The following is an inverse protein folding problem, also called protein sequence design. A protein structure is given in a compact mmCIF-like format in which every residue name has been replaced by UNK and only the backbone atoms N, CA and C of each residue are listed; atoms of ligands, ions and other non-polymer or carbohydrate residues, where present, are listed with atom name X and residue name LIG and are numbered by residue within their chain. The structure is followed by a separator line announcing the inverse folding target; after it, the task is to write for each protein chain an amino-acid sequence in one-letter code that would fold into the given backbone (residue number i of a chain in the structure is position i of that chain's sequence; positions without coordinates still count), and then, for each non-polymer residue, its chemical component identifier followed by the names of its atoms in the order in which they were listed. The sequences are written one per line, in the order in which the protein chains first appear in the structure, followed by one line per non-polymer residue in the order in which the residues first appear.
data_IF_982469415126
#
_entry.id   IF_982469415126
#
_cell.length_a   1.000
_cell.length_b   1.000
_cell.length_c   1.000
_cell.angle_alpha   90.00
_cell.angle_beta   90.00
_cell.angle_gamma   90.00
#
_symmetry.space_group_name_H-M   'P 1'
#
loop_
_entity.id
_entity.type
_entity.pdbx_description
1 polymer ?
#
# COMPACT_ATOMS: atom_id res chain seq x y z
N UNK A 1 -28.54 14.32 24.40
CA UNK A 1 -27.45 13.91 23.73
C UNK A 1 -26.81 14.35 24.50
N UNK A 2 -25.51 13.78 24.93
CA UNK A 2 -24.28 14.47 25.71
C UNK A 2 -23.75 14.49 24.24
N UNK A 3 -23.08 16.17 24.42
CA UNK A 3 -21.70 16.33 23.31
C UNK A 3 -20.36 16.03 24.08
N UNK A 4 -20.22 14.53 24.19
CA UNK A 4 -19.08 13.81 24.42
C UNK A 4 -17.87 14.88 23.41
N UNK A 5 -16.94 15.44 24.34
CA UNK A 5 -16.17 16.25 23.80
C UNK A 5 -14.73 15.45 23.19
N UNK A 6 -14.29 15.72 21.74
CA UNK A 6 -14.08 15.09 21.01
C UNK A 6 -12.02 15.57 21.74
N UNK A 7 -11.65 15.01 22.57
CA UNK A 7 -11.02 15.19 24.27
C UNK A 7 -9.33 14.75 23.15
N UNK A 8 -8.91 14.95 22.92
CA UNK A 8 -7.28 14.92 21.77
C UNK A 8 -6.61 14.14 22.48
N UNK A 9 -6.17 12.13 21.93
CA UNK A 9 -5.60 12.01 22.68
C UNK A 9 -4.13 12.33 23.13
N UNK A 10 -3.63 11.99 24.23
CA UNK A 10 -1.99 12.46 24.08
C UNK A 10 -1.32 11.16 23.74
N UNK A 11 -2.01 9.67 23.41
CA UNK A 11 -1.05 8.58 22.64
C UNK A 11 -2.17 7.88 22.06
N UNK A 12 -2.33 8.10 21.03
CA UNK A 12 -2.86 7.10 20.13
C UNK A 12 -2.21 5.87 19.04
N UNK A 13 -3.02 4.93 19.75
CA UNK A 13 -2.85 3.29 19.23
C UNK A 13 -2.87 3.13 17.91
N UNK A 14 -2.40 3.29 17.00
CA UNK A 14 -3.33 2.89 15.39
C UNK A 14 -2.69 1.35 15.23
N UNK A 15 -3.67 0.69 14.62
CA UNK A 15 -3.77 -0.71 14.52
C UNK A 15 -3.62 -1.09 13.01
N UNK A 16 -3.05 -1.13 12.14
CA UNK A 16 -3.05 -1.12 11.05
C UNK A 16 -1.82 -2.36 10.76
N UNK A 17 -1.81 -3.55 11.23
CA UNK A 17 -0.37 -4.05 11.16
C UNK A 17 -0.32 -5.08 9.46
N UNK A 18 -1.13 -4.87 8.44
CA UNK A 18 -0.70 -5.17 6.70
C UNK A 18 -2.22 -5.11 6.51
N UNK A 19 -1.53 -5.75 5.05
CA UNK A 19 -1.06 -6.27 4.17
C UNK A 19 -0.27 -4.95 3.77
N UNK A 20 0.98 -4.85 2.99
CA UNK A 20 1.53 -3.74 2.18
C UNK A 20 0.85 -2.69 1.92
N UNK A 21 0.01 -3.11 0.51
CA UNK A 21 -1.23 -1.98 0.44
C UNK A 21 -1.76 -1.37 1.12
N UNK A 22 -2.69 -2.00 2.06
CA UNK A 22 -3.37 -1.65 3.35
C UNK A 22 -2.56 -0.87 4.16
N UNK A 23 -1.64 -0.95 4.38
CA UNK A 23 -0.67 0.36 5.38
C UNK A 23 -0.32 0.99 4.66
N UNK A 24 0.24 1.47 3.22
CA UNK A 24 0.12 2.40 1.94
C UNK A 24 -1.07 3.01 2.68
N UNK A 25 -2.05 2.63 2.31
CA UNK A 25 -3.63 3.15 2.12
C UNK A 25 -3.76 4.04 3.58
N UNK A 26 -3.06 3.17 4.43
CA UNK A 26 -3.87 4.01 5.71
C UNK A 26 -2.71 5.54 6.10
N UNK A 27 -1.56 5.06 5.85
CA UNK A 27 -0.93 6.29 6.31
C UNK A 27 -1.01 7.89 6.08
N UNK A 28 -2.15 7.85 5.06
CA UNK A 28 -2.74 9.62 5.24
C UNK A 28 -3.19 10.02 6.13
N UNK A 29 -3.87 8.92 6.85
CA UNK A 29 -4.43 9.18 8.32
C UNK A 29 -3.76 9.80 9.28
N UNK A 30 -2.35 8.73 9.72
CA UNK A 30 -1.83 8.83 10.66
C UNK A 30 -0.86 10.81 10.17
N UNK A 31 -0.58 10.95 8.63
CA UNK A 31 -0.01 12.33 9.00
C UNK A 31 -1.39 13.19 8.58
N UNK A 32 -2.69 13.23 8.62
CA UNK A 32 -3.70 13.99 8.90
C UNK A 32 -3.66 14.32 10.50
N UNK A 33 -3.71 13.31 11.05
CA UNK A 33 -4.37 13.41 12.47
C UNK A 33 -2.60 14.66 12.93
N UNK A 34 -1.48 13.43 12.82
CA UNK A 34 -0.05 14.35 13.42
C UNK A 34 -0.39 15.70 12.72
N UNK A 35 -0.92 16.49 11.37
CA UNK A 35 -0.75 17.54 11.30
C UNK A 35 -2.09 18.53 11.81
N UNK A 36 -3.23 18.08 12.27
CA UNK A 36 -3.98 18.68 13.18
C UNK A 36 -4.00 18.23 14.70
N UNK A 37 -3.04 17.40 15.50
CA UNK A 37 -2.72 17.51 16.27
C UNK A 37 -1.20 16.84 16.66
N UNK A 38 -0.61 17.59 16.31
CA UNK A 38 1.09 17.50 16.39
C UNK A 38 1.52 16.85 17.93
N UNK A 39 1.14 17.29 18.89
CA UNK A 39 0.93 16.96 20.45
C UNK A 39 1.19 15.34 20.22
N UNK A 40 -0.08 14.99 19.38
CA UNK A 40 -0.80 13.48 19.89
C UNK A 40 0.80 12.76 19.34
N UNK A 41 1.32 11.59 20.58
CA UNK A 41 2.04 10.65 20.37
C UNK A 41 1.34 9.51 19.43
N UNK A 42 1.81 9.17 18.41
CA UNK A 42 0.88 8.10 17.60
C UNK A 42 1.77 6.74 17.92
N UNK A 43 1.38 5.67 17.95
CA UNK A 43 2.46 4.64 18.15
C UNK A 43 1.42 3.56 17.06
N UNK A 44 2.08 2.86 16.28
CA UNK A 44 1.42 1.85 14.71
C UNK A 44 2.22 0.43 15.68
N UNK A 45 0.82 -0.24 15.58
CA UNK A 45 0.93 -1.61 15.69
C UNK A 45 1.51 -2.25 14.26
N UNK A 46 2.36 -2.80 13.64
CA UNK A 46 2.51 -2.97 12.23
C UNK A 46 3.74 -4.69 12.14
N UNK A 47 3.30 -5.12 11.27
CA UNK A 47 3.93 -6.58 11.20
C UNK A 47 5.25 -6.09 10.80
N UNK A 48 6.65 -6.41 11.27
CA UNK A 48 8.09 -6.66 10.79
C UNK A 48 8.24 -6.00 9.21
N UNK A 49 7.78 -6.70 8.46
CA UNK A 49 7.82 -6.90 6.95
C UNK A 49 7.63 -5.77 6.61
N UNK A 50 7.02 -4.99 7.00
CA UNK A 50 6.53 -3.47 6.68
C UNK A 50 6.89 -2.35 7.60
N UNK A 51 7.62 -2.49 8.37
CA UNK A 51 8.32 -2.05 9.42
C UNK A 51 9.05 -0.19 9.00
N UNK A 52 9.34 -1.19 7.68
CA UNK A 52 10.09 -0.26 7.22
C UNK A 52 9.40 1.06 6.34
N UNK A 53 7.89 0.46 6.07
CA UNK A 53 7.44 2.07 5.03
C UNK A 53 7.43 3.26 6.26
N UNK A 54 7.49 2.92 7.24
CA UNK A 54 7.28 3.85 8.33
C UNK A 54 8.38 4.34 8.90
N UNK A 55 9.51 3.77 8.40
CA UNK A 55 10.95 4.51 9.35
C UNK A 55 10.90 6.14 8.62
N UNK A 56 11.38 7.03 9.47
CA UNK A 56 11.32 8.22 9.53
C UNK A 56 10.17 8.91 9.03
N UNK A 57 9.34 8.51 9.11
CA UNK A 57 7.61 8.86 8.93
C UNK A 57 7.61 9.91 10.31
N UNK A 58 7.46 11.25 10.00
CA UNK A 58 7.20 12.38 11.14
C UNK A 58 5.67 12.09 11.84
N UNK A 59 5.44 11.51 11.36
CA UNK A 59 3.80 11.22 11.68
C UNK A 59 3.85 10.39 12.58
N UNK A 60 4.14 9.47 12.92
CA UNK A 60 4.36 8.27 13.75
C UNK A 60 5.78 8.37 14.49
N UNK A 61 5.53 8.69 16.05
CA UNK A 61 5.97 8.19 17.02
C UNK A 61 6.74 7.39 17.40
N UNK A 62 6.54 6.20 17.28
CA UNK A 62 7.02 4.86 17.69
C UNK A 62 6.40 3.56 16.52
N UNK A 63 6.65 3.09 16.63
CA UNK A 63 6.27 1.28 16.05
C UNK A 63 6.39 0.76 17.05
N UNK A 64 5.40 -0.45 17.15
CA UNK A 64 4.80 -1.81 17.99
C UNK A 64 4.81 -2.96 17.33
N UNK A 65 6.03 -3.50 17.11
CA UNK A 65 6.17 -4.83 16.33
C UNK A 65 5.15 -6.00 16.63
N UNK A 66 4.42 -6.19 15.13
CA UNK A 66 3.27 -7.50 15.52
C UNK A 66 3.86 -9.06 14.63
N UNK A 67 4.65 -9.48 15.65
CA UNK A 67 5.10 -10.88 14.80
C UNK A 67 4.66 -12.15 14.68
N UNK A 68 3.71 -11.79 13.22
CA UNK A 68 2.46 -12.41 13.06
C UNK A 68 3.32 -14.36 12.64
N UNK A 69 4.12 -14.37 12.51
CA UNK A 69 4.62 -15.91 12.54
C UNK A 69 4.77 -16.43 13.63
N UNK A 70 4.78 -16.07 14.86
CA UNK A 70 5.20 -16.41 15.45
C UNK A 70 3.58 -16.54 16.33
N UNK A 71 2.40 -16.54 16.14
CA UNK A 71 1.09 -16.74 16.60
C UNK A 71 0.36 -17.59 15.04
N UNK A 72 1.15 -19.02 15.08
CA UNK A 72 0.34 -20.14 14.12
C UNK A 72 0.30 -21.08 15.03
N UNK A 73 -0.82 -21.96 14.62
CA UNK A 73 -0.90 -23.11 15.45
C UNK A 73 -1.62 -22.79 17.21
N UNK A 74 -1.73 -24.29 17.43
CA UNK A 74 -2.63 -23.82 19.03
C UNK A 74 -1.82 -23.02 19.93
N UNK A 75 -0.72 -23.07 20.62
CA UNK A 75 0.65 -22.61 21.20
C UNK A 75 0.64 -21.12 20.61
N UNK A 76 0.20 -20.77 19.61
CA UNK A 76 0.33 -19.43 19.29
C UNK A 76 -0.89 -18.62 19.51
N UNK A 77 -1.89 -19.27 20.33
CA UNK A 77 -3.33 -18.59 20.25
C UNK A 77 -2.76 -18.09 22.13
N UNK A 78 -2.09 -18.55 22.96
CA UNK A 78 -1.44 -17.99 23.95
C UNK A 78 -0.64 -16.86 23.67
N UNK A 79 0.89 -17.29 23.05
CA UNK A 79 1.44 -16.23 23.01
C UNK A 79 1.01 -15.06 22.36
N UNK A 80 0.18 -15.01 21.49
CA UNK A 80 -0.87 -14.02 20.84
C UNK A 80 -1.00 -13.24 22.45
N UNK A 81 -1.87 -13.80 23.22
CA UNK A 81 -3.02 -13.36 23.98
C UNK A 81 -1.86 -12.70 25.18
N UNK A 82 -0.86 -13.46 25.61
CA UNK A 82 0.41 -12.82 25.97
C UNK A 82 0.90 -11.52 25.84
N UNK A 83 1.20 -11.70 24.31
CA UNK A 83 1.86 -9.91 23.51
C UNK A 83 0.64 -9.69 23.08
N UNK A 84 -0.98 -9.58 23.48
CA UNK A 84 -1.85 -8.61 23.70
C UNK A 84 -1.68 -7.88 24.89
N UNK A 85 -1.66 -8.59 25.83
CA UNK A 85 -1.79 -8.17 27.59
C UNK A 85 -0.44 -7.61 27.39
N UNK A 86 0.97 -7.37 26.99
CA UNK A 86 1.77 -6.17 27.57
C UNK A 86 1.26 -5.02 26.54
N UNK A 87 0.37 -4.72 25.47
CA UNK A 87 0.15 -3.31 25.14
C UNK A 87 -0.93 -2.77 25.86
N UNK A 88 -0.88 -3.20 27.27
CA UNK A 88 -1.43 -1.95 28.38
C UNK A 88 -0.37 -1.09 28.36
N UNK A 89 1.01 -1.67 28.22
CA UNK A 89 2.35 -1.12 28.94
C UNK A 89 2.77 0.14 27.90
N UNK A 90 1.98 0.49 27.12
CA UNK A 90 1.86 1.54 25.91
C UNK A 90 1.26 2.59 26.38
N UNK A 91 0.48 2.59 26.98
CA UNK A 91 -0.41 3.30 27.99
C UNK A 91 -1.30 4.61 27.29
N UNK A 92 -2.08 3.39 25.78
CA UNK A 92 -3.01 5.00 25.17
C UNK A 92 -3.60 5.34 26.17
N UNK A 93 -4.47 6.22 25.46
CA UNK A 93 -5.81 6.46 25.57
C UNK A 93 -6.65 6.59 24.88
N UNK A 94 -6.10 6.39 23.69
CA UNK A 94 -6.92 6.34 22.78
C UNK A 94 -6.45 4.79 21.51
N UNK A 95 -7.27 4.07 21.06
CA UNK A 95 -7.11 3.16 19.87
C UNK A 95 -8.13 3.78 18.38
N UNK A 96 -7.01 3.47 17.20
CA UNK A 96 -7.90 3.36 16.21
C UNK A 96 -7.34 2.01 15.05
N UNK A 97 -8.44 1.25 14.75
CA UNK A 97 -8.60 -0.10 14.31
C UNK A 97 -9.04 -0.04 13.02
N UNK A 98 -7.89 0.34 11.92
CA UNK A 98 -8.16 0.14 10.34
C UNK A 98 -8.07 -1.16 10.18
N UNK A 99 -7.68 -1.97 10.90
CA UNK A 99 -7.59 -3.76 10.05
C UNK A 99 -9.05 -3.94 10.40
N UNK A 100 -9.75 -3.59 11.60
CA UNK A 100 -11.20 -4.19 11.78
C UNK A 100 -11.46 -5.81 11.46
N UNK A 101 -10.69 -6.74 12.15
CA UNK A 101 -10.30 -8.17 12.38
C UNK A 101 -10.48 -8.40 13.76
N UNK A 102 -11.05 -9.69 14.07
CA UNK A 102 -10.87 -10.14 15.87
C UNK A 102 -9.49 -10.01 16.28
N UNK A 103 -8.51 -10.15 15.30
CA UNK A 103 -6.95 -9.95 16.39
C UNK A 103 -6.87 -8.29 16.74
N UNK A 104 -7.09 -7.21 15.98
CA UNK A 104 -7.10 -5.93 15.93
C UNK A 104 -7.84 -5.76 16.71
N UNK A 105 -9.48 -5.96 17.26
CA UNK A 105 -9.89 -6.25 18.04
C UNK A 105 -10.09 -6.63 19.36
N UNK A 106 -9.13 -7.47 19.49
CA UNK A 106 -8.28 -8.27 20.67
C UNK A 106 -6.91 -7.12 20.71
N UNK A 107 -6.61 -6.98 20.20
CA UNK A 107 -5.17 -6.09 20.69
C UNK A 107 -5.75 -4.29 20.87
N UNK A 108 -7.43 -3.88 20.28
CA UNK A 108 -7.31 -2.18 20.91
C UNK A 108 -8.28 -2.78 22.38
N UNK A 109 -8.53 -4.20 22.44
CA UNK A 109 -9.04 -4.11 23.90
C UNK A 109 -8.35 -4.28 25.27
N UNK A 110 -7.07 -5.15 25.05
CA UNK A 110 -6.18 -5.32 25.65
C UNK A 110 -5.03 -4.13 26.26
N UNK A 111 -4.94 -3.48 25.08
CA UNK A 111 -3.79 -1.74 25.37
C UNK A 111 -4.84 -0.76 26.54
N UNK A 112 -6.24 -1.73 26.99
CA UNK A 112 -7.08 -0.72 28.40
C UNK A 112 -7.60 1.22 27.31
N UNK A 113 -7.26 1.01 25.98
CA UNK A 113 -7.60 2.83 25.60
C UNK A 113 -9.13 2.59 25.75
N UNK A 114 -9.44 3.74 26.76
CA UNK A 114 -10.64 4.38 26.69
C UNK A 114 -11.28 4.77 25.90
N UNK A 115 -11.02 4.51 24.53
CA UNK A 115 -11.73 5.06 23.36
C UNK A 115 -11.21 4.46 22.13
N UNK A 116 -12.04 3.36 21.28
CA UNK A 116 -12.15 3.06 20.45
C UNK A 116 -12.71 3.12 18.78
N UNK A 117 -11.93 3.76 18.01
CA UNK A 117 -12.33 3.71 17.03
C UNK A 117 -12.40 2.61 16.14
N UNK A 118 -13.12 2.17 15.17
CA UNK A 118 -13.28 1.13 13.92
C UNK A 118 -14.61 1.26 13.00
N UNK A 119 -13.58 0.79 12.10
CA UNK A 119 -15.14 0.80 10.81
C UNK A 119 -16.24 0.08 10.88
N UNK A 120 -16.59 0.45 10.20
CA UNK A 120 -18.37 0.15 10.63
C UNK A 120 -18.81 -1.33 9.92
N UNK A 121 -17.77 -1.52 8.94
CA UNK A 121 -17.45 -2.96 8.19
C UNK A 121 -16.56 -3.96 8.98
N UNK A 122 -15.88 -3.90 9.74
CA UNK A 122 -15.44 -5.00 10.67
C UNK A 122 -15.70 -6.08 10.93
N UNK A 123 -15.26 -7.00 10.46
CA UNK A 123 -15.31 -8.72 10.40
C UNK A 123 -15.06 -9.45 11.37
N UNK A 124 -15.66 -10.64 11.82
CA UNK A 124 -14.76 -11.75 13.00
C UNK A 124 -15.03 -11.02 14.20
N UNK A 125 -16.42 -9.93 14.28
CA UNK A 125 -16.68 -9.62 15.18
C UNK A 125 -15.78 -8.70 15.78
N UNK A 126 -14.75 -8.24 15.38
CA UNK A 126 -14.27 -7.03 16.06
C UNK A 126 -15.17 -5.71 16.46
N UNK A 127 -16.04 -5.33 15.66
CA UNK A 127 -17.00 -4.52 16.50
C UNK A 127 -17.55 -4.67 17.30
N UNK A 128 -17.23 -5.63 18.32
CA UNK A 128 -17.59 -5.65 19.32
C UNK A 128 -16.87 -4.99 20.77
N UNK A 129 -15.48 -4.77 20.57
CA UNK A 129 -14.29 -3.92 21.04
C UNK A 129 -14.14 -2.36 20.44
N UNK A 130 -15.18 -1.91 19.53
CA UNK A 130 -14.97 -0.52 19.18
C UNK A 130 -15.99 0.13 20.22
N UNK A 131 -15.53 1.39 20.66
CA UNK A 131 -16.55 2.03 21.41
C UNK A 131 -17.12 3.07 20.47
N UNK A 132 -16.71 3.46 19.55
CA UNK A 132 -17.40 4.39 18.36
C UNK A 132 -17.04 3.67 16.70
N UNK A 133 -18.07 3.15 16.26
CA UNK A 133 -18.03 2.71 14.74
C UNK A 133 -18.38 3.66 13.61
N UNK A 134 -17.12 3.95 12.62
CA UNK A 134 -16.96 4.52 12.14
C UNK A 134 -17.52 4.60 10.56
N UNK A 135 -19.07 4.98 10.52
CA UNK A 135 -19.53 4.30 9.05
C UNK A 135 -18.58 4.55 7.73
N UNK A 136 -18.63 3.68 7.07
CA UNK A 136 -17.85 3.21 5.66
C UNK A 136 -19.47 2.92 4.25
N UNK A 137 -18.66 3.14 3.31
CA UNK A 137 -19.49 3.04 1.94
C UNK A 137 -19.31 1.59 1.57
N UNK A 138 -19.81 0.83 1.39
CA UNK A 138 -19.35 -0.15 -0.08
C UNK A 138 -18.81 0.21 -1.23
N UNK A 139 -17.76 -0.83 -1.31
CA UNK A 139 -17.35 -0.12 -2.52
C UNK A 139 -16.73 1.31 -2.91
N UNK A 140 -16.12 1.95 -1.58
CA UNK A 140 -15.53 2.87 -1.16
C UNK A 140 -14.19 2.50 -1.71
N UNK A 141 -12.99 3.36 -2.01
CA UNK A 141 -11.73 3.08 -2.05
C UNK A 141 -11.18 2.92 -0.92
N UNK A 142 -10.23 1.95 -0.60
CA UNK A 142 -9.68 1.63 0.81
C UNK A 142 -8.98 2.95 1.17
N UNK A 143 -8.68 4.03 0.42
CA UNK A 143 -7.78 5.14 1.15
C UNK A 143 -8.90 6.31 1.53
N UNK A 144 -10.41 6.44 1.19
CA UNK A 144 -11.24 7.56 1.18
C UNK A 144 -11.68 6.58 2.76
N UNK A 145 -12.37 5.40 2.44
CA UNK A 145 -12.64 4.73 3.52
C UNK A 145 -11.88 4.73 4.96
N UNK A 146 -10.44 4.95 4.80
CA UNK A 146 -9.22 4.88 6.66
C UNK A 146 -9.91 6.65 6.25
N UNK A 147 -9.76 7.56 5.73
CA UNK A 147 -9.71 9.02 5.94
C UNK A 147 -11.39 8.81 6.38
N UNK A 148 -11.90 8.43 6.61
CA UNK A 148 -13.37 8.64 7.46
C UNK A 148 -13.10 8.76 8.64
N UNK A 149 -12.10 8.15 9.58
CA UNK A 149 -11.85 7.88 10.32
C UNK A 149 -11.38 9.66 10.94
N UNK A 150 -11.07 10.62 10.03
CA UNK A 150 -10.89 11.61 10.55
C UNK A 150 -12.30 12.74 11.05
N UNK A 151 -13.46 12.64 9.92
CA UNK A 151 -14.30 13.37 10.47
C UNK A 151 -14.49 12.53 12.01
N UNK A 152 -14.65 11.42 12.40
CA UNK A 152 -14.94 10.66 13.44
C UNK A 152 -14.70 10.79 14.34
N UNK A 153 -13.21 11.63 14.24
CA UNK A 153 -12.21 11.86 16.03
C UNK A 153 -12.61 13.40 15.56
N UNK A 154 -13.18 14.30 14.67
CA UNK A 154 -12.88 15.61 14.57
C UNK A 154 -12.53 16.16 13.98
N UNK A 155 -11.63 16.09 13.20
CA UNK A 155 -10.66 16.55 12.27
C UNK A 155 -10.83 16.46 10.53
N UNK A 156 -10.86 17.18 9.79
CA UNK A 156 -11.35 17.55 8.96
C UNK A 156 -10.42 16.69 7.80
N UNK A 157 -11.18 16.21 6.86
CA UNK A 157 -10.28 14.92 6.16
C UNK A 157 -9.55 15.90 4.64
N UNK A 158 -8.46 15.66 4.63
CA UNK A 158 -7.72 16.71 3.93
C UNK A 158 -8.26 16.42 2.23
N UNK A 159 -8.63 17.30 1.44
CA UNK A 159 -9.01 17.50 -0.08
C UNK A 159 -7.70 16.47 -0.71
N UNK A 160 -6.84 16.18 -0.55
CA UNK A 160 -5.43 15.62 -0.90
C UNK A 160 -4.72 14.75 0.06
N UNK A 161 -4.97 13.35 -0.35
CA UNK A 161 -4.37 12.55 0.91
C UNK A 161 -2.68 12.92 0.72
N UNK A 162 -2.04 12.91 2.13
CA UNK A 162 -0.34 13.03 1.83
C UNK A 162 0.36 11.88 2.45
N UNK A 163 1.46 11.38 1.75
CA UNK A 163 1.71 9.98 2.14
C UNK A 163 3.34 10.50 2.64
N UNK A 164 3.71 10.45 3.80
CA UNK A 164 5.54 10.52 3.53
C UNK A 164 6.12 9.15 3.83
N UNK A 165 7.21 8.85 2.91
CA UNK A 165 7.29 7.47 2.60
C UNK A 165 8.80 7.42 2.76
N UNK A 166 9.66 6.22 3.10
CA UNK A 166 10.94 6.61 3.30
C UNK A 166 11.90 6.69 1.95
N UNK A 167 13.13 7.35 2.06
CA UNK A 167 13.71 7.08 1.05
C UNK A 167 15.22 7.49 1.17
N UNK A 168 16.03 6.28 0.80
CA UNK A 168 17.35 5.94 0.75
C UNK A 168 17.92 5.93 -0.62
N UNK A 169 19.54 6.25 -0.40
CA UNK A 169 20.08 5.89 -1.61
C UNK A 169 20.40 4.74 -2.64
N UNK A 170 19.88 5.22 -3.97
CA UNK A 170 19.94 3.69 -4.61
C UNK A 170 20.76 3.94 -6.01
N UNK A 171 21.86 5.25 -5.69
CA UNK A 171 22.92 4.93 -6.69
C UNK A 171 23.45 4.24 -6.97
N UNK A 172 24.11 3.53 -6.27
CA UNK A 172 25.16 1.98 -6.45
C UNK A 172 24.17 0.96 -7.42
N UNK A 173 22.48 0.96 -7.11
CA UNK A 173 21.65 0.39 -8.14
C UNK A 173 21.24 0.85 -9.69
N UNK A 174 21.12 1.78 -9.30
CA UNK A 174 19.96 2.76 -10.74
C UNK A 174 21.02 3.27 -11.54
N UNK A 175 21.73 3.78 -12.25
CA UNK A 175 22.72 4.73 -13.18
C UNK A 175 21.44 6.35 -12.30
N UNK A 176 22.49 7.47 -12.06
CA UNK A 176 21.69 8.79 -11.36
C UNK A 176 20.87 9.11 -12.62
N UNK A 177 21.54 9.23 -14.11
CA UNK A 177 21.25 10.22 -15.17
C UNK A 177 20.59 9.11 -16.30
N UNK A 178 19.97 7.77 -16.39
CA UNK A 178 19.77 7.33 -16.86
C UNK A 178 18.05 6.71 -17.26
N UNK A 179 17.31 7.51 -17.59
CA UNK A 179 15.76 7.14 -17.96
C UNK A 179 15.35 5.96 -17.58
N UNK A 180 14.28 5.03 -16.72
CA UNK A 180 13.96 4.28 -16.57
C UNK A 180 12.42 3.57 -16.24
N UNK A 181 12.10 2.76 -16.83
CA UNK A 181 10.75 2.17 -16.39
C UNK A 181 10.94 1.28 -15.43
N UNK A 182 10.30 0.85 -14.58
CA UNK A 182 9.86 -0.40 -13.87
C UNK A 182 8.65 -1.28 -13.90
N UNK A 183 9.00 -2.59 -13.79
CA UNK A 183 7.60 -3.27 -14.25
C UNK A 183 7.81 -4.13 -13.03
N UNK A 184 7.05 -4.67 -12.33
CA UNK A 184 6.18 -5.66 -10.65
C UNK A 184 5.54 -6.67 -11.82
N UNK A 185 5.96 -7.55 -11.80
CA UNK A 185 5.36 -8.84 -12.87
C UNK A 185 4.91 -9.86 -11.89
N UNK A 186 5.22 -9.93 -10.44
CA UNK A 186 4.66 -10.68 -9.71
C UNK A 186 3.76 -10.57 -8.55
N UNK A 187 2.82 -11.03 -8.16
CA UNK A 187 2.20 -10.93 -6.96
C UNK A 187 1.67 -12.45 -6.35
N UNK A 188 1.48 -12.10 -4.76
CA UNK A 188 0.84 -13.24 -4.26
C UNK A 188 -0.43 -13.51 -4.76
N UNK A 189 -0.90 -14.73 -5.04
CA UNK A 189 -2.13 -15.80 -5.54
C UNK A 189 -2.45 -15.72 -7.30
N UNK A 190 -2.98 -16.70 -7.00
CA UNK A 190 -3.24 -17.44 -8.40
C UNK A 190 -3.94 -16.45 -9.14
N UNK A 191 -3.21 -16.08 -10.54
CA UNK A 191 -4.05 -15.82 -11.52
C UNK A 191 -3.87 -14.17 -11.65
N UNK A 192 -2.78 -13.18 -10.90
CA UNK A 192 -2.25 -12.07 -10.48
C UNK A 192 -1.03 -11.88 -11.21
N UNK A 193 -0.33 -12.89 -11.32
CA UNK A 193 1.10 -12.78 -11.59
C UNK A 193 1.24 -12.73 -13.22
N UNK A 194 1.96 -11.91 -14.01
CA UNK A 194 2.21 -12.08 -15.74
C UNK A 194 2.81 -13.21 -15.40
N UNK A 195 2.46 -14.14 -16.64
CA UNK A 195 3.20 -15.33 -17.53
C UNK A 195 4.76 -14.62 -18.08
N UNK A 196 5.74 -15.92 -18.56
CA UNK A 196 6.85 -15.56 -18.79
C UNK A 196 6.57 -14.74 -20.28
N UNK A 197 5.55 -15.27 -20.82
CA UNK A 197 5.19 -15.03 -22.49
C UNK A 197 4.89 -13.72 -22.51
N UNK A 198 4.29 -12.67 -21.23
CA UNK A 198 3.65 -11.60 -21.29
C UNK A 198 4.78 -10.95 -20.95
N UNK A 199 5.01 -11.35 -20.02
CA UNK A 199 6.49 -10.51 -19.48
C UNK A 199 7.43 -10.73 -20.60
N UNK A 200 7.83 -12.05 -21.17
CA UNK A 200 9.00 -11.18 -22.92
C UNK A 200 8.37 -11.09 -24.14
N UNK A 201 7.00 -10.81 -24.01
CA UNK A 201 6.28 -9.20 -25.17
C UNK A 201 6.56 -7.97 -24.14
N UNK A 202 6.05 -7.56 -22.90
CA UNK A 202 6.61 -6.74 -22.69
C UNK A 202 7.91 -5.93 -23.23
N UNK A 203 8.73 -6.91 -21.99
CA UNK A 203 10.50 -6.46 -22.69
C UNK A 203 10.72 -6.42 -23.73
N UNK A 204 10.40 -6.90 -25.09
CA UNK A 204 10.65 -7.04 -26.16
C UNK A 204 10.42 -6.02 -26.79
N UNK A 205 8.89 -5.51 -26.71
CA UNK A 205 8.39 -4.13 -27.15
C UNK A 205 8.60 -3.05 -26.72
N UNK A 206 8.95 -2.94 -25.36
CA UNK A 206 9.62 -1.77 -24.51
C UNK A 206 10.87 -1.31 -25.20
N UNK A 207 11.91 -2.30 -25.73
CA UNK A 207 12.97 -2.62 -25.61
C UNK A 207 13.02 -2.14 -27.71
N UNK A 208 12.06 -2.34 -28.37
CA UNK A 208 12.19 -1.45 -29.47
C UNK A 208 11.43 -0.02 -29.97
N UNK A 209 10.77 0.61 -28.29
CA UNK A 209 10.40 1.38 -28.44
C UNK A 209 10.80 2.44 -27.57
N UNK A 210 11.76 1.82 -27.10
CA UNK A 210 12.57 3.01 -26.21
C UNK A 210 13.98 2.92 -26.08
N UNK A 211 14.80 3.30 -25.64
CA UNK A 211 16.22 3.12 -24.94
C UNK A 211 16.49 3.35 -23.61
N UNK A 212 15.38 3.59 -23.24
CA UNK A 212 15.63 3.50 -21.47
C UNK A 212 15.26 2.44 -21.14
N UNK A 213 16.19 2.05 -20.32
CA UNK A 213 16.45 1.34 -18.98
C UNK A 213 14.90 0.47 -18.72
N UNK A 214 15.05 -1.20 -18.94
CA UNK A 214 13.63 -1.78 -17.99
C UNK A 214 14.05 -2.57 -17.18
N UNK A 215 13.42 -2.46 -15.45
CA UNK A 215 14.16 -2.73 -14.30
C UNK A 215 13.09 -3.67 -13.54
N UNK A 216 13.27 -4.59 -13.65
CA UNK A 216 12.33 -5.88 -12.89
C UNK A 216 12.21 -6.03 -11.66
N UNK A 217 11.25 -5.92 -10.85
CA UNK A 217 11.34 -5.61 -9.01
C UNK A 217 10.46 -6.79 -8.75
N UNK A 218 10.41 -7.08 -7.64
CA UNK A 218 9.84 -7.31 -6.66
C UNK A 218 10.10 -9.21 -6.55
N UNK A 219 9.35 -9.89 -5.92
CA UNK A 219 9.80 -11.29 -5.52
C UNK A 219 9.33 -12.10 -6.11
N UNK A 220 9.96 -12.98 -7.27
CA UNK A 220 9.67 -14.09 -8.26
C UNK A 220 10.79 -14.38 -9.09
N UNK A 221 10.81 -15.40 -9.70
CA UNK A 221 11.73 -15.95 -10.36
C UNK A 221 11.63 -15.42 -12.01
N UNK A 222 12.79 -15.15 -12.38
CA UNK A 222 12.95 -15.09 -14.24
C UNK A 222 14.19 -14.99 -14.56
N UNK A 223 14.31 -16.21 -15.34
CA UNK A 223 15.45 -15.87 -15.62
C UNK A 223 15.52 -15.89 -17.08
N UNK A 224 16.08 -15.14 -18.05
CA UNK A 224 16.33 -15.13 -19.79
C UNK A 224 17.89 -15.22 -19.89
N UNK A 225 18.03 -16.29 -20.85
CA UNK A 225 19.33 -16.46 -20.76
C UNK A 225 19.95 -14.85 -21.80
N UNK A 226 20.94 -14.54 -21.38
CA UNK A 226 21.57 -13.53 -22.34
C UNK A 226 20.92 -12.39 -22.72
N UNK A 227 19.99 -11.76 -22.01
CA UNK A 227 19.42 -10.75 -22.23
C UNK A 227 20.41 -9.72 -21.83
N UNK A 228 20.95 -7.94 -22.56
CA UNK A 228 21.27 -7.11 -21.84
C UNK A 228 20.50 -5.83 -21.63
N UNK A 229 19.16 -5.88 -22.17
CA UNK A 229 18.45 -5.12 -22.29
C UNK A 229 17.49 -4.62 -20.73
N UNK A 230 17.41 -5.15 -19.81
CA UNK A 230 16.79 -4.96 -18.73
C UNK A 230 17.95 -5.27 -17.79
N UNK A 231 17.33 -4.29 -16.32
CA UNK A 231 18.11 -4.89 -15.28
C UNK A 231 17.13 -5.51 -14.09
N UNK A 232 17.41 -6.81 -13.83
CA UNK A 232 16.75 -7.74 -13.15
C UNK A 232 17.06 -7.66 -11.30
N UNK A 233 16.60 -7.43 -10.62
CA UNK A 233 16.77 -6.61 -9.43
C UNK A 233 15.53 -7.50 -8.03
N UNK A 234 14.82 -8.60 -8.76
CA UNK A 234 14.22 -9.37 -8.45
C UNK A 234 14.65 -9.81 -7.03
N UNK A 235 14.09 -10.31 -6.07
CA UNK A 235 14.56 -10.87 -4.99
C UNK A 235 15.91 -9.88 -4.42
N UNK A 236 16.24 -8.40 -4.86
CA UNK A 236 17.14 -7.60 -4.46
C UNK A 236 17.11 -6.69 -3.78
N UNK A 237 15.75 -6.21 -3.46
CA UNK A 237 15.77 -4.98 -3.37
C UNK A 237 15.15 -4.70 -2.01
N UNK A 238 15.57 -4.31 -0.82
CA UNK A 238 14.73 -3.95 -0.02
C UNK A 238 13.51 -3.08 -0.20
N UNK A 239 12.84 -2.95 0.82
CA UNK A 239 11.67 -1.83 0.66
C UNK A 239 12.19 -0.54 0.77
N UNK A 240 12.55 -0.15 1.41
CA UNK A 240 13.12 1.04 1.18
C UNK A 240 13.58 1.22 0.07
N UNK A 241 14.31 0.60 -0.82
CA UNK A 241 15.26 0.54 -1.82
C UNK A 241 14.28 0.66 -2.83
N UNK A 242 13.22 -0.13 -2.88
CA UNK A 242 12.41 -0.43 -4.11
C UNK A 242 11.29 1.08 -3.69
N UNK A 243 10.98 1.73 -2.35
CA UNK A 243 10.07 2.56 -2.23
C UNK A 243 10.77 4.05 -3.22
N UNK A 244 12.30 3.76 -2.81
CA UNK A 244 13.24 4.93 -4.13
C UNK A 244 13.05 4.64 -5.50
N UNK A 245 13.85 3.50 -5.60
CA UNK A 245 13.50 3.11 -7.26
C UNK A 245 12.15 3.58 -7.77
N UNK A 246 10.64 3.00 -7.15
CA UNK A 246 9.89 3.39 -7.43
C UNK A 246 9.39 4.95 -7.68
N UNK A 247 9.97 5.81 -6.66
CA UNK A 247 10.36 7.57 -6.75
C UNK A 247 10.50 7.92 -8.18
N UNK A 248 11.90 6.95 -8.45
CA UNK A 248 12.66 7.96 -9.12
C UNK A 248 12.28 7.10 -10.83
N UNK A 249 11.50 5.85 -10.79
CA UNK A 249 10.75 5.63 -12.50
C UNK A 249 9.98 6.92 -13.12
N UNK A 250 10.69 6.80 -14.29
CA UNK A 250 9.77 7.53 -15.35
C UNK A 250 7.90 6.92 -15.36
N UNK A 251 8.38 5.82 -15.42
CA UNK A 251 7.01 5.16 -15.23
C UNK A 251 6.99 3.66 -14.84
N UNK A 252 6.09 3.28 -14.03
CA UNK A 252 5.63 1.61 -13.48
C UNK A 252 4.60 0.65 -13.77
N UNK A 253 4.17 -0.12 -14.77
CA UNK A 253 3.60 -1.34 -15.18
C UNK A 253 3.72 -2.47 -13.86
N UNK A 254 3.04 -2.35 -13.31
CA UNK A 254 2.39 -3.61 -11.93
C UNK A 254 1.33 -4.31 -11.79
N UNK A 255 1.24 -5.53 -11.64
CA UNK A 255 0.37 -6.02 -11.30
C UNK A 255 -0.25 -5.21 -10.19
N UNK A 256 -2.03 -6.05 -9.88
CA UNK A 256 -2.35 -5.57 -8.63
C UNK A 256 -1.59 -6.12 -7.33
N UNK A 257 -0.64 -5.19 -6.48
CA UNK A 257 0.06 -5.79 -5.46
C UNK A 257 0.69 -4.44 -4.60
N UNK A 258 1.16 -4.37 -3.47
CA UNK A 258 1.62 -3.78 -2.79
C UNK A 258 2.26 -2.86 -3.45
N UNK A 259 3.62 -2.92 -4.48
CA UNK A 259 4.09 -1.81 -5.27
C UNK A 259 3.75 -0.85 -5.67
N UNK A 260 2.35 -1.33 -6.41
CA UNK A 260 1.78 -0.61 -6.88
C UNK A 260 0.98 0.52 -6.29
N UNK A 261 0.63 0.19 -4.81
CA UNK A 261 0.14 0.96 -4.05
C UNK A 261 0.97 2.15 -3.85
N UNK A 262 2.44 1.65 -4.20
CA UNK A 262 3.86 2.66 -3.27
C UNK A 262 3.75 3.54 -4.68
N UNK A 263 3.94 3.34 -6.00
CA UNK A 263 3.96 3.82 -7.21
C UNK A 263 2.80 5.29 -6.82
N UNK A 264 1.78 4.55 -6.59
CA UNK A 264 0.81 5.66 -6.37
C UNK A 264 1.03 6.75 -5.50
N UNK A 265 0.92 6.15 -4.27
CA UNK A 265 1.29 7.15 -3.36
C UNK A 265 2.87 8.22 -3.60
N UNK A 266 3.71 7.80 -4.17
CA UNK A 266 4.63 8.40 -4.63
C UNK A 266 4.29 9.32 -5.73
N UNK A 267 3.10 9.37 -6.35
CA UNK A 267 3.23 10.17 -7.50
C UNK A 267 3.25 9.65 -9.05
N UNK A 268 4.15 8.91 -9.01
CA UNK A 268 5.01 7.75 -10.54
C UNK A 268 3.63 7.68 -11.09
N UNK A 269 3.90 8.63 -12.04
CA UNK A 269 2.74 8.11 -13.33
C UNK A 269 3.01 6.00 -13.61
N UNK A 270 1.85 5.26 -13.63
CA UNK A 270 1.63 3.87 -13.37
C UNK A 270 0.80 3.66 -14.59
N UNK A 271 1.04 1.81 -14.84
CA UNK A 271 -0.35 1.21 -15.38
C UNK A 271 0.11 -0.05 -14.11
N UNK A 272 -1.61 -0.24 -13.70
CA UNK A 272 -2.11 -1.04 -12.99
C UNK A 272 -2.48 -2.10 -13.48
N UNK A 273 -2.02 -3.59 -13.57
CA UNK A 273 -2.94 -4.56 -14.50
C UNK A 273 -3.93 -5.40 -13.34
N UNK A 274 -5.23 -5.06 -13.64
CA UNK A 274 -6.24 -5.76 -12.61
C UNK A 274 -6.93 -7.38 -13.49
N UNK A 275 -6.85 -8.11 -13.38
CA UNK A 275 -7.48 -9.18 -13.91
C UNK A 275 -8.79 -9.78 -13.07
N UNK A 276 -8.98 -9.57 -11.92
CA UNK A 276 -10.08 -9.41 -11.40
C UNK A 276 -10.29 -8.68 -10.33
N UNK A 277 -9.37 -7.66 -9.49
CA UNK A 277 -9.65 -6.97 -8.15
C UNK A 277 -10.79 -5.85 -9.07
N UNK A 278 -11.43 -5.33 -7.94
CA UNK A 278 -12.47 -3.87 -8.59
C UNK A 278 -11.30 -2.72 -8.46
N UNK A 279 -11.17 -2.19 -9.32
CA UNK A 279 -9.41 -0.93 -9.36
C UNK A 279 -10.55 0.48 -8.20
N UNK A 280 -11.82 0.34 -8.29
CA UNK A 280 -12.46 1.17 -7.83
C UNK A 280 -12.09 1.21 -6.42
N UNK A 281 -11.86 0.06 -5.73
CA UNK A 281 -11.88 -0.58 -4.24
C UNK A 281 -10.67 -0.34 -3.90
N UNK A 282 -10.15 -0.90 -5.17
CA UNK A 282 -8.29 -1.81 -4.75
C UNK A 282 -7.24 -1.10 -5.39
N UNK A 283 -7.69 -0.24 -6.23
CA UNK A 283 -7.09 0.47 -7.39
C UNK A 283 -5.44 1.32 -7.09
N UNK A 284 -4.49 2.05 -7.84
CA UNK A 284 -4.07 3.00 -8.02
C UNK A 284 -4.24 4.64 -7.45
N UNK A 285 -4.54 4.85 -5.83
CA UNK A 285 -5.54 6.24 -5.83
C UNK A 285 -4.46 6.99 -6.14
N UNK A 286 -4.44 7.27 -7.48
CA UNK A 286 -3.63 8.35 -8.22
C UNK A 286 -4.29 8.90 -9.08
N UNK A 287 -4.52 10.01 -9.69
CA UNK A 287 -4.73 10.72 -11.10
C UNK A 287 -3.74 10.30 -12.51
N UNK A 288 -2.44 10.13 -11.80
CA UNK A 288 -1.16 9.88 -12.97
C UNK A 288 -1.29 8.46 -13.36
N UNK A 289 -2.59 6.95 -12.78
CA UNK A 289 -2.51 6.57 -13.47
C UNK A 289 -3.57 5.80 -14.40
N UNK A 290 -3.15 4.63 -14.57
CA UNK A 290 -3.89 4.02 -15.86
C UNK A 290 -4.37 2.63 -15.57
N UNK A 291 -5.19 2.09 -15.71
CA UNK A 291 -5.78 0.62 -15.70
C UNK A 291 -5.56 -0.36 -16.47
N UNK A 292 -5.42 -1.06 -17.00
CA UNK A 292 -6.00 -2.19 -17.67
C UNK A 292 -6.34 -3.37 -17.12
N UNK A 293 -7.56 -3.41 -17.52
CA UNK A 293 -8.75 -4.55 -16.98
C UNK A 293 -9.89 -4.78 -18.70
N UNK A 294 -10.22 -6.25 -18.13
CA UNK A 294 -11.27 -6.85 -18.91
C UNK A 294 -10.49 -6.56 -20.58
N UNK A 295 -9.43 -6.01 -21.11
CA UNK A 295 -8.43 -6.30 -22.30
C UNK A 295 -8.47 -4.47 -22.59
N UNK A 296 -8.64 -3.70 -22.01
CA UNK A 296 -8.32 -2.09 -22.10
C UNK A 296 -7.76 -1.74 -21.08
N UNK A 297 -6.66 -0.75 -21.95
CA UNK A 297 -6.23 0.04 -20.74
C UNK A 297 -6.99 1.97 -21.25
N UNK A 298 -7.14 2.18 -19.38
CA UNK A 298 -7.80 3.51 -19.27
C UNK A 298 -6.99 4.28 -17.95
N UNK A 299 -7.87 5.48 -18.06
CA UNK A 299 -7.30 6.17 -17.15
C UNK A 299 -7.55 5.42 -15.76
N UNK A 300 -7.45 5.53 -14.84
CA UNK A 300 -8.17 5.61 -13.34
C UNK A 300 -9.06 6.25 -12.89
N UNK A 301 -10.36 5.85 -12.91
CA UNK A 301 -11.19 6.26 -12.31
C UNK A 301 -11.97 5.45 -11.12
N UNK A 302 -12.21 6.54 -9.98
CA UNK A 302 -13.37 6.11 -8.64
C UNK A 302 -14.14 5.70 -8.45
N UNK A 303 -15.02 6.24 -9.78
CA UNK A 303 -16.83 5.52 -10.29
C UNK A 303 -17.25 4.93 -11.54
N UNK A 304 -16.17 5.22 -12.35
CA UNK A 304 -16.33 4.10 -13.44
C UNK A 304 -16.70 2.80 -13.35
N UNK A 305 -17.55 1.74 -13.83
CA UNK A 305 -17.96 0.54 -14.05
C UNK A 305 -16.74 -0.39 -14.12
N UNK A 306 -16.17 -1.33 -13.25
CA UNK A 306 -15.11 -2.41 -13.57
C UNK A 306 -15.30 -2.65 -15.07
N UNK A 307 -14.76 -3.51 -15.56
CA UNK A 307 -15.02 -4.16 -16.92
C UNK A 307 -14.82 -5.76 -16.32
N UNK A 308 -15.05 -6.73 -17.42
CA UNK A 308 -15.21 -7.76 -16.75
C UNK A 308 -13.76 -8.53 -16.71
N UNK A 309 -13.51 -9.53 -16.15
CA UNK A 309 -12.73 -10.08 -15.66
C UNK A 309 -12.28 -10.96 -17.15
N UNK A 310 -10.83 -10.64 -17.60
CA UNK A 310 -10.19 -11.28 -18.75
C UNK A 310 -8.76 -11.66 -18.00
N UNK A 311 -8.16 -12.64 -18.78
CA UNK A 311 -6.49 -12.71 -18.74
C UNK A 311 -6.11 -11.33 -19.52
N UNK A 312 -4.86 -11.08 -19.02
CA UNK A 312 -3.53 -10.61 -19.68
C UNK A 312 -2.96 -11.02 -20.20
N UNK A 313 -2.47 -11.13 -21.61
CA UNK A 313 -2.63 -11.74 -22.71
C UNK A 313 -1.01 -10.61 -23.37
N UNK A 314 -0.07 -11.68 -24.15
CA UNK A 314 1.00 -10.89 -24.65
C UNK A 314 0.45 -9.57 -25.47
N UNK A 315 -0.57 -9.73 -26.24
CA UNK A 315 -1.08 -8.71 -26.91
C UNK A 315 -1.16 -7.21 -26.00
N UNK A 316 -2.34 -7.75 -24.80
CA UNK A 316 -1.84 -6.64 -23.99
C UNK A 316 -0.63 -5.71 -22.82
N UNK A 317 0.63 -7.33 -22.77
CA UNK A 317 1.59 -6.68 -22.30
C UNK A 317 2.17 -5.70 -23.67
N UNK A 318 2.46 -6.11 -24.69
CA UNK A 318 2.72 -5.51 -25.90
C UNK A 318 2.36 -3.81 -25.72
N UNK A 319 0.96 -3.47 -25.57
CA UNK A 319 0.47 -2.44 -25.70
C UNK A 319 1.14 -1.69 -23.97
N UNK A 320 0.70 -2.12 -23.24
CA UNK A 320 1.21 -1.94 -22.12
C UNK A 320 2.88 -1.30 -22.37
N UNK A 321 4.26 -1.88 -22.82
CA UNK A 321 5.15 -1.72 -23.28
C UNK A 321 5.44 -0.40 -24.34
N UNK A 322 4.14 -0.16 -24.93
CA UNK A 322 4.33 0.91 -26.06
C UNK A 322 3.85 2.15 -24.85
N UNK A 323 2.46 2.30 -23.99
CA UNK A 323 2.26 3.21 -22.86
C UNK A 323 4.09 3.60 -22.43
N UNK A 324 4.12 2.27 -21.77
CA UNK A 324 5.77 2.96 -20.88
C UNK A 324 6.33 3.43 -21.99
N UNK A 325 6.97 3.09 -22.69
CA UNK A 325 8.41 3.71 -23.59
C UNK A 325 7.73 5.38 -23.90
N UNK A 326 6.04 5.48 -24.09
CA UNK A 326 5.87 7.07 -24.52
C UNK A 326 5.98 7.88 -23.04
N UNK A 327 5.50 7.57 -22.09
CA UNK A 327 5.60 7.72 -20.89
C UNK A 327 6.72 8.52 -20.15
N UNK A 328 7.78 7.38 -20.23
CA UNK A 328 9.11 7.65 -20.15
C UNK A 328 9.84 8.97 -20.66
N UNK A 329 9.52 8.62 -21.80
CA UNK A 329 9.94 10.28 -23.11
C UNK A 329 9.55 11.35 -22.82
N UNK A 330 8.16 11.38 -22.31
CA UNK A 330 7.43 12.92 -21.94
C UNK A 330 8.05 13.40 -20.68
N UNK A 331 8.39 11.59 -19.31
CA UNK A 331 9.07 12.48 -18.17
C UNK A 331 10.38 12.32 -17.94
N UNK A 332 11.63 12.68 -18.80
CA UNK A 332 12.27 12.39 -18.67
C UNK A 332 13.03 13.06 -16.87
N UNK A 333 13.42 12.38 -16.18
CA UNK A 333 13.59 12.85 -13.93
C UNK A 333 13.68 13.81 -13.94
N UNK A 334 12.92 14.09 -13.24
CA UNK A 334 12.80 15.42 -13.01
C UNK A 334 13.76 15.63 -11.28
#
# INVERSE_FOLDING_TARGET
VSKKSHQRPEHLLCIKPGSMGDVVHALPVATAIHRAWPETHITWIIDPRWEPLLEKNSAIAATHTFPRADFRGPAGILRFLSWCRRLRELHADAALDLQCLLRSGLMAHFSKAGRVWGLSDAREGAGFFHTDRISVLKNEHSVQRYLRALPAMGIAAPEKPKWVLPTVETSGVIPENQPFVVIHPFSRGAGKSLDHECLNAFLSTFRSHSNALCVLVGAGDYARENDTGFLNLLNRTTLAELTSILRRAGFVASVDSGPMHLAAALGTPLLSIHTWSDPRCVGPFSEKAWIWQGGEIRRQSLTAAPLPEKPFTPRDAAEAAKLAASAVCEHPQA
#
